data_IF_184868224667
#
_entry.id   IF_184868224667
#
_cell.length_a   1.000
_cell.length_b   1.000
_cell.length_c   1.000
_cell.angle_alpha   90.00
_cell.angle_beta   90.00
_cell.angle_gamma   90.00
#
_symmetry.space_group_name_H-M   'P 1'
#
loop_
_entity.id
_entity.type
_entity.pdbx_description
1 polymer ?
#
# COMPACT_ATOMS: atom_id res chain seq x y z
N UNK A 1 -50.59 33.66 -75.98
CA UNK A 1 -50.01 33.54 -77.52
C UNK A 1 -48.89 35.08 -76.58
N UNK A 2 -47.27 34.60 -77.66
CA UNK A 2 -46.15 35.74 -76.90
C UNK A 2 -45.91 35.09 -75.78
N UNK A 3 -44.73 33.95 -76.19
CA UNK A 3 -43.38 33.81 -76.35
C UNK A 3 -42.49 35.10 -76.20
N UNK A 4 -41.54 34.62 -75.20
CA UNK A 4 -40.01 34.34 -75.53
C UNK A 4 -39.13 35.72 -75.36
N UNK A 5 -38.27 35.93 -74.17
CA UNK A 5 -36.95 35.74 -74.57
C UNK A 5 -36.29 35.47 -72.99
N UNK A 6 -35.33 34.15 -73.17
CA UNK A 6 -34.25 34.16 -71.63
C UNK A 6 -33.14 34.81 -71.92
N UNK A 7 -32.92 35.65 -71.34
CA UNK A 7 -30.83 36.62 -70.75
C UNK A 7 -30.54 35.50 -69.70
N UNK A 8 -29.62 35.30 -70.81
CA UNK A 8 -28.50 34.66 -70.13
C UNK A 8 -27.47 35.45 -69.56
N UNK A 9 -27.11 35.83 -68.08
CA UNK A 9 -26.10 36.41 -67.85
C UNK A 9 -24.74 35.83 -67.30
N UNK A 10 -23.83 36.14 -68.44
CA UNK A 10 -22.30 35.95 -68.26
C UNK A 10 -21.77 36.42 -66.86
N UNK A 11 -21.52 35.73 -65.88
CA UNK A 11 -21.13 35.83 -65.19
C UNK A 11 -19.56 35.62 -65.26
N UNK A 12 -18.66 36.98 -65.60
CA UNK A 12 -17.22 36.67 -65.69
C UNK A 12 -16.53 36.73 -64.73
N UNK A 13 -15.86 34.95 -64.52
CA UNK A 13 -15.20 34.27 -63.42
C UNK A 13 -13.64 35.30 -63.85
N UNK A 14 -13.77 36.29 -63.15
CA UNK A 14 -12.54 37.25 -62.85
C UNK A 14 -11.46 36.15 -62.09
N UNK A 15 -10.67 35.69 -62.43
CA UNK A 15 -9.20 35.14 -62.07
C UNK A 15 -8.62 36.04 -61.07
N UNK A 16 -8.70 36.53 -60.04
CA UNK A 16 -8.32 37.25 -58.82
C UNK A 16 -7.17 35.75 -59.23
N UNK A 17 -5.83 36.34 -59.74
CA UNK A 17 -4.77 36.11 -59.32
C UNK A 17 -4.35 36.10 -58.01
N UNK A 18 -4.34 34.51 -57.06
CA UNK A 18 -4.13 34.63 -55.74
C UNK A 18 -2.34 34.99 -56.02
N UNK A 19 -1.91 36.41 -55.59
CA UNK A 19 -1.00 36.85 -55.49
C UNK A 19 -0.84 36.43 -53.65
N UNK A 20 -0.06 35.67 -53.22
CA UNK A 20 0.23 35.28 -51.73
C UNK A 20 1.23 36.25 -51.33
N UNK A 21 0.50 37.14 -51.33
CA UNK A 21 1.17 38.36 -50.31
C UNK A 21 0.76 37.80 -48.77
N UNK A 22 2.15 37.08 -48.16
CA UNK A 22 2.32 36.85 -46.53
C UNK A 22 1.10 37.88 -45.94
N UNK A 23 0.34 37.38 -45.02
CA UNK A 23 -0.34 38.13 -44.31
C UNK A 23 0.54 38.28 -43.24
N UNK A 24 0.70 39.87 -42.97
CA UNK A 24 1.26 40.72 -42.34
C UNK A 24 1.59 40.26 -40.88
N UNK A 25 2.65 39.64 -40.59
CA UNK A 25 2.86 38.79 -39.47
C UNK A 25 2.44 39.98 -38.31
N UNK A 26 1.87 39.50 -37.39
CA UNK A 26 1.04 39.99 -36.86
C UNK A 26 1.92 40.51 -35.15
N UNK A 27 1.24 42.01 -34.90
CA UNK A 27 2.20 42.10 -33.62
C UNK A 27 2.57 41.68 -32.44
N UNK A 28 1.28 40.81 -32.05
CA UNK A 28 1.71 39.74 -31.30
C UNK A 28 2.39 38.85 -31.13
N UNK A 29 2.63 38.01 -32.62
CA UNK A 29 3.44 36.95 -32.85
C UNK A 29 5.42 37.97 -32.95
N UNK A 30 5.42 38.94 -33.11
CA UNK A 30 6.73 39.78 -32.61
C UNK A 30 6.90 39.88 -31.51
N UNK A 31 5.79 40.25 -30.66
CA UNK A 31 6.48 40.85 -29.31
C UNK A 31 4.74 40.55 -28.41
N UNK A 32 5.34 39.90 -27.16
CA UNK A 32 3.90 39.66 -25.98
C UNK A 32 3.06 41.15 -26.09
N UNK A 33 1.75 40.42 -26.03
CA UNK A 33 1.09 41.92 -26.04
C UNK A 33 0.80 42.26 -24.37
N UNK A 34 1.04 43.65 -24.12
CA UNK A 34 0.90 43.83 -22.67
C UNK A 34 -1.04 43.79 -22.46
N UNK A 35 -1.51 43.45 -21.46
CA UNK A 35 -2.56 43.29 -21.17
C UNK A 35 -3.20 43.37 -20.15
N UNK A 36 -3.84 44.31 -19.14
CA UNK A 36 -3.32 43.93 -17.68
C UNK A 36 -4.72 43.24 -17.00
N UNK A 37 -5.67 42.91 -17.90
CA UNK A 37 -7.23 42.24 -17.84
C UNK A 37 -7.47 40.97 -18.40
N UNK A 38 -6.35 40.37 -18.67
CA UNK A 38 -6.19 39.39 -19.78
C UNK A 38 -4.79 38.65 -19.37
N UNK A 39 -5.20 37.20 -18.92
CA UNK A 39 -3.99 35.94 -19.54
C UNK A 39 -3.53 35.43 -20.47
N UNK A 40 -2.52 36.06 -20.76
CA UNK A 40 -2.12 35.51 -22.06
C UNK A 40 -0.51 34.25 -22.23
N UNK A 41 -1.46 33.20 -23.32
CA UNK A 41 -0.72 32.28 -23.51
C UNK A 41 -0.12 32.41 -24.74
N UNK A 42 0.91 32.24 -25.64
CA UNK A 42 1.66 32.10 -26.94
C UNK A 42 2.69 30.54 -27.52
N UNK A 43 1.65 29.73 -27.95
CA UNK A 43 2.40 28.76 -28.17
C UNK A 43 3.20 28.46 -30.08
N UNK A 44 4.07 28.10 -30.05
CA UNK A 44 4.63 28.17 -31.56
C UNK A 44 5.41 26.58 -31.78
N UNK A 45 4.76 26.18 -32.93
CA UNK A 45 5.16 24.92 -33.42
C UNK A 45 5.65 24.99 -35.13
N UNK A 46 7.67 24.24 -35.01
CA UNK A 46 7.50 24.17 -36.92
C UNK A 46 6.43 23.16 -37.64
N UNK A 47 5.98 23.47 -38.41
CA UNK A 47 5.29 23.09 -39.45
C UNK A 47 6.49 21.86 -40.58
N UNK A 48 6.56 20.57 -40.10
CA UNK A 48 7.20 19.22 -40.76
C UNK A 48 6.03 19.34 -42.51
N UNK A 49 6.90 19.16 -43.38
CA UNK A 49 6.05 18.45 -44.58
C UNK A 49 5.58 17.23 -44.26
N UNK A 50 5.78 16.13 -44.00
CA UNK A 50 5.33 15.00 -43.41
C UNK A 50 4.01 14.71 -42.52
N UNK A 51 3.90 15.97 -42.20
CA UNK A 51 2.81 15.91 -40.88
C UNK A 51 0.84 16.17 -41.52
N UNK A 52 0.84 14.94 -41.58
CA UNK A 52 -0.50 14.66 -41.90
C UNK A 52 -1.66 15.10 -41.44
N UNK A 53 -1.54 15.05 -39.89
CA UNK A 53 -2.54 15.07 -38.88
C UNK A 53 -2.17 16.79 -38.09
N UNK A 54 -2.12 17.69 -38.94
CA UNK A 54 -1.94 18.77 -38.08
C UNK A 54 -1.47 18.87 -36.96
N UNK A 55 -0.56 18.09 -36.25
CA UNK A 55 0.14 17.76 -35.08
C UNK A 55 1.09 18.56 -34.65
N UNK A 56 1.31 19.88 -35.41
CA UNK A 56 1.80 20.86 -35.66
C UNK A 56 0.92 21.94 -34.93
N UNK A 57 -0.39 22.05 -35.01
CA UNK A 57 -1.63 23.05 -34.64
C UNK A 57 -2.04 22.08 -32.95
N UNK A 58 -2.09 21.08 -32.78
CA UNK A 58 -1.88 20.47 -31.79
C UNK A 58 -0.80 21.39 -30.24
N UNK A 59 0.41 20.63 -30.69
CA UNK A 59 1.66 20.94 -30.22
C UNK A 59 1.51 22.42 -29.80
N UNK A 60 1.19 23.66 -30.70
CA UNK A 60 1.01 25.14 -30.94
C UNK A 60 0.26 25.41 -29.63
N UNK A 61 -0.84 25.02 -29.65
CA UNK A 61 -2.00 24.91 -28.75
C UNK A 61 -1.70 24.78 -27.51
N UNK A 62 -1.24 23.52 -27.17
CA UNK A 62 -0.78 22.90 -25.90
C UNK A 62 0.21 23.65 -25.42
N UNK A 63 1.34 24.13 -26.08
CA UNK A 63 2.14 25.09 -25.29
C UNK A 63 1.86 26.43 -25.27
N UNK A 64 0.36 27.22 -26.04
CA UNK A 64 -0.11 28.05 -25.75
C UNK A 64 -0.92 28.24 -24.10
N UNK A 65 -1.31 26.84 -23.81
CA UNK A 65 -2.31 26.54 -23.14
C UNK A 65 -1.43 26.28 -21.46
N UNK A 66 -0.10 25.86 -22.05
CA UNK A 66 0.76 25.73 -20.75
C UNK A 66 0.96 26.82 -20.28
N UNK A 67 1.52 27.75 -21.37
CA UNK A 67 2.16 29.57 -20.56
C UNK A 67 0.96 30.18 -19.95
N UNK A 68 0.13 29.78 -20.76
CA UNK A 68 -0.97 30.33 -20.23
C UNK A 68 -1.41 30.25 -18.64
N UNK A 69 -1.13 28.59 -18.26
CA UNK A 69 -1.27 27.91 -16.80
C UNK A 69 -0.47 28.82 -16.27
N UNK A 70 0.98 28.83 -16.59
CA UNK A 70 1.84 29.13 -16.04
C UNK A 70 1.86 30.85 -15.56
N UNK A 71 1.04 31.39 -16.22
CA UNK A 71 0.77 33.12 -15.45
C UNK A 71 -0.35 33.46 -14.75
N UNK A 72 -1.00 32.36 -14.53
CA UNK A 72 -1.72 31.63 -13.48
C UNK A 72 -1.25 32.04 -12.13
N UNK A 73 -1.51 33.04 -11.88
CA UNK A 73 -0.94 33.26 -10.00
C UNK A 73 -1.96 32.98 -9.11
N UNK A 74 -1.46 31.63 -8.23
CA UNK A 74 -2.15 31.43 -7.63
C UNK A 74 -2.04 31.68 -6.32
N UNK A 75 -3.01 32.67 -5.54
CA UNK A 75 -2.44 33.10 -3.67
C UNK A 75 -2.89 32.28 -3.06
N UNK A 76 -2.87 31.56 -1.64
CA UNK A 76 -2.91 30.87 -0.72
C UNK A 76 -3.52 31.37 0.36
N UNK A 77 -4.76 31.24 0.11
CA UNK A 77 -5.47 32.24 1.71
C UNK A 77 -5.21 31.70 2.60
N UNK A 78 -5.18 32.65 4.22
CA UNK A 78 -4.77 32.44 5.66
C UNK A 78 -6.20 31.29 5.92
N UNK A 79 -7.04 31.39 5.76
CA UNK A 79 -8.06 30.40 5.81
C UNK A 79 -7.77 28.74 5.11
N UNK A 80 -6.94 28.91 4.52
CA UNK A 80 -7.68 27.78 3.53
C UNK A 80 -6.54 26.30 4.01
N UNK A 81 -7.06 25.48 3.91
CA UNK A 81 -6.66 23.94 3.91
C UNK A 81 -5.11 23.92 3.88
N UNK A 82 -4.79 24.25 3.26
CA UNK A 82 -3.04 24.13 3.01
C UNK A 82 -2.44 24.38 4.55
N UNK A 83 -2.73 25.98 5.21
CA UNK A 83 -1.99 26.19 6.00
C UNK A 83 -2.38 25.15 7.16
N UNK A 84 -2.79 24.08 7.48
CA UNK A 84 -3.03 23.42 8.09
C UNK A 84 -1.81 21.82 7.94
N UNK A 85 -1.05 22.06 6.69
CA UNK A 85 -0.02 21.39 6.31
C UNK A 85 1.09 22.36 5.90
N UNK A 86 1.73 23.17 6.18
CA UNK A 86 2.62 24.12 6.09
C UNK A 86 3.73 23.44 6.06
N UNK A 87 4.08 22.69 7.06
CA UNK A 87 5.67 21.78 7.60
C UNK A 87 5.35 20.68 6.77
N UNK A 88 4.43 20.20 5.95
CA UNK A 88 4.37 19.36 4.80
C UNK A 88 4.85 18.94 3.34
N UNK A 89 5.83 19.13 3.02
CA UNK A 89 6.62 19.54 1.87
C UNK A 89 6.27 18.62 0.41
N UNK A 90 5.80 16.87 1.11
CA UNK A 90 5.16 16.59 0.05
C UNK A 90 3.63 16.88 -0.46
N UNK A 91 2.96 17.10 0.53
CA UNK A 91 1.43 17.75 0.59
C UNK A 91 1.67 18.70 -0.63
N UNK A 92 2.58 19.61 -0.14
CA UNK A 92 2.68 21.07 -0.82
C UNK A 92 3.08 20.87 -2.42
N UNK A 93 3.84 20.00 -2.71
CA UNK A 93 4.37 19.63 -4.17
C UNK A 93 3.39 19.18 -4.58
N UNK A 94 2.81 18.00 -4.18
CA UNK A 94 1.41 17.53 -4.85
C UNK A 94 0.12 18.24 -5.01
N UNK A 95 0.10 19.30 -4.06
CA UNK A 95 -1.05 20.15 -4.22
C UNK A 95 -0.61 20.96 -5.42
N UNK A 96 0.66 21.59 -5.59
CA UNK A 96 0.90 22.50 -6.53
C UNK A 96 1.03 21.76 -7.93
N UNK A 97 1.53 20.69 -8.05
CA UNK A 97 1.27 19.71 -9.13
C UNK A 97 -0.07 19.56 -9.75
N UNK A 98 -1.07 19.34 -8.98
CA UNK A 98 -2.52 19.37 -9.18
C UNK A 98 -3.08 20.52 -9.15
N UNK A 99 -2.91 21.63 -9.00
CA UNK A 99 -3.06 23.25 -9.15
C UNK A 99 -2.94 23.28 -10.53
N UNK A 100 -1.72 23.16 -10.98
CA UNK A 100 -1.37 22.81 -12.59
C UNK A 100 -1.77 22.60 -13.52
N UNK A 101 -2.21 21.23 -12.87
CA UNK A 101 -3.02 20.39 -14.24
C UNK A 101 -4.55 20.65 -13.97
N UNK A 102 -4.76 21.04 -13.02
CA UNK A 102 -6.38 21.47 -12.78
C UNK A 102 -6.84 22.89 -13.61
N UNK A 103 -5.64 23.86 -13.16
CA UNK A 103 -6.08 24.78 -14.38
C UNK A 103 -5.81 24.37 -15.95
N UNK A 104 -4.65 23.69 -15.97
CA UNK A 104 -4.49 23.43 -17.45
C UNK A 104 -6.07 22.76 -18.15
N UNK A 105 -6.73 21.69 -17.27
CA UNK A 105 -7.70 21.22 -17.84
C UNK A 105 -9.01 22.05 -17.84
N UNK A 106 -9.18 22.73 -16.85
CA UNK A 106 -10.38 23.49 -16.29
C UNK A 106 -10.67 24.90 -16.58
N UNK A 107 -9.32 25.26 -17.86
CA UNK A 107 -9.11 26.55 -18.64
C UNK A 107 -10.73 26.49 -19.39
N UNK A 108 -11.69 27.52 -19.84
CA UNK A 108 -12.56 27.55 -20.81
C UNK A 108 -12.74 28.80 -20.73
N UNK A 109 -13.72 29.21 -21.99
CA UNK A 109 -13.92 30.81 -22.70
C UNK A 109 -12.53 31.27 -22.64
N UNK A 110 -11.32 30.88 -23.19
CA UNK A 110 -10.28 31.51 -23.75
C UNK A 110 -10.71 31.94 -25.15
N UNK A 111 -10.42 33.21 -25.49
CA UNK A 111 -9.96 33.40 -27.07
C UNK A 111 -8.99 32.99 -27.77
N UNK A 112 -9.04 32.54 -28.74
CA UNK A 112 -8.11 31.87 -29.98
C UNK A 112 -7.93 32.82 -30.88
N UNK A 113 -6.59 33.32 -30.63
CA UNK A 113 -5.75 33.40 -32.33
C UNK A 113 -5.03 32.90 -32.60
N UNK A 114 -4.84 32.64 -34.27
CA UNK A 114 -3.94 31.62 -34.90
C UNK A 114 -2.75 32.68 -35.82
N UNK A 115 -1.96 32.29 -36.31
CA UNK A 115 -1.11 33.06 -37.22
C UNK A 115 0.32 32.00 -37.82
N UNK A 116 -0.51 31.98 -38.96
CA UNK A 116 0.84 30.96 -39.52
C UNK A 116 1.50 31.00 -40.91
N UNK A 117 2.82 31.02 -41.26
CA UNK A 117 3.61 30.88 -42.52
C UNK A 117 3.73 29.55 -43.09
N UNK A 118 4.73 29.51 -43.79
CA UNK A 118 5.27 28.55 -44.65
C UNK A 118 6.24 26.94 -43.12
N UNK A 119 6.47 27.57 -42.27
CA UNK A 119 7.95 26.94 -41.43
C UNK A 119 7.19 26.81 -40.11
N UNK A 120 6.31 27.72 -39.88
CA UNK A 120 5.36 28.22 -38.31
C UNK A 120 4.79 28.01 -38.38
N UNK A 121 3.45 27.77 -36.86
CA UNK A 121 1.88 27.68 -36.97
C UNK A 121 2.03 28.32 -35.27
N UNK A 122 1.74 29.44 -34.95
CA UNK A 122 1.28 29.83 -33.69
C UNK A 122 -0.01 30.24 -33.08
N UNK A 123 -0.11 30.19 -32.05
CA UNK A 123 -1.42 30.42 -30.87
C UNK A 123 -1.62 31.26 -29.93
N UNK A 124 -1.99 31.92 -30.18
CA UNK A 124 -2.09 32.87 -28.68
C UNK A 124 -3.80 32.45 -28.44
N UNK A 125 -3.49 32.28 -27.29
CA UNK A 125 -4.77 32.11 -26.34
C UNK A 125 -4.51 33.40 -25.01
N UNK A 126 -6.09 33.66 -24.92
CA UNK A 126 -6.19 34.88 -24.11
C UNK A 126 -7.41 34.60 -23.32
N UNK A 127 -7.10 34.97 -21.67
CA UNK A 127 -8.50 35.11 -20.60
C UNK A 127 -8.34 35.79 -19.86
N UNK A 128 -9.94 36.18 -19.84
CA UNK A 128 -10.06 37.28 -19.12
C UNK A 128 -10.16 37.33 -17.48
N UNK A 129 -9.18 38.02 -16.97
CA UNK A 129 -9.01 38.29 -15.53
C UNK A 129 -10.50 38.18 -14.69
N UNK A 130 -11.40 38.82 -15.15
CA UNK A 130 -12.74 39.05 -14.16
C UNK A 130 -13.87 37.76 -14.55
N UNK A 131 -13.69 37.09 -16.01
CA UNK A 131 -14.46 36.15 -16.11
C UNK A 131 -13.92 34.94 -15.31
N UNK A 132 -12.68 34.50 -15.67
CA UNK A 132 -11.76 33.29 -14.76
C UNK A 132 -11.91 33.71 -13.05
N UNK A 133 -11.90 35.27 -12.55
CA UNK A 133 -12.32 35.06 -11.20
C UNK A 133 -13.75 34.75 -10.90
N UNK A 134 -14.77 35.19 -11.83
CA UNK A 134 -16.50 35.07 -11.60
C UNK A 134 -16.77 33.05 -11.59
N UNK A 135 -16.14 32.99 -12.65
CA UNK A 135 -16.35 30.81 -12.73
C UNK A 135 -15.32 29.97 -11.46
N UNK A 136 -14.30 30.99 -11.07
CA UNK A 136 -13.28 29.81 -9.87
C UNK A 136 -14.50 30.31 -8.68
N UNK A 137 -14.89 31.28 -8.47
CA UNK A 137 -15.96 31.46 -7.00
C UNK A 137 -17.18 31.16 -7.51
N UNK A 138 -17.74 30.71 -8.31
CA UNK A 138 -19.07 29.96 -8.34
C UNK A 138 -18.40 28.46 -8.22
N UNK A 139 -17.58 28.24 -9.15
CA UNK A 139 -17.43 26.58 -8.76
C UNK A 139 -16.64 26.89 -6.94
N UNK A 140 -15.91 27.61 -6.32
CA UNK A 140 -15.64 27.48 -5.15
C UNK A 140 -17.07 27.48 -4.33
N UNK A 141 -18.11 28.12 -4.68
CA UNK A 141 -19.13 28.39 -3.95
C UNK A 141 -20.29 27.09 -3.59
N UNK A 142 -19.97 26.28 -4.91
CA UNK A 142 -20.64 25.19 -5.26
C UNK A 142 -19.85 23.71 -4.48
N UNK A 143 -18.83 24.04 -4.55
CA UNK A 143 -18.40 23.06 -3.16
C UNK A 143 -18.43 23.30 -2.69
N UNK A 144 -18.47 24.59 -1.60
CA UNK A 144 -18.55 24.98 0.05
C UNK A 144 -19.44 24.61 0.06
N UNK A 145 -21.06 24.47 -0.86
CA UNK A 145 -22.56 24.37 -0.45
C UNK A 145 -22.34 22.38 -0.26
N UNK A 146 -21.45 21.83 -1.22
CA UNK A 146 -21.21 20.41 -0.92
C UNK A 146 -20.93 20.25 -0.18
N UNK A 147 -19.71 20.55 0.12
CA UNK A 147 -19.00 20.23 1.37
C UNK A 147 -19.93 20.54 2.93
N UNK A 148 -20.64 21.51 2.77
CA UNK A 148 -21.36 22.20 4.13
C UNK A 148 -22.69 20.82 4.27
N UNK A 149 -22.99 20.68 3.22
CA UNK A 149 -24.09 19.41 3.45
C UNK A 149 -23.53 18.36 4.14
N UNK A 150 -22.65 17.88 3.04
CA UNK A 150 -22.15 16.48 3.89
C UNK A 150 -21.24 17.02 5.84
N UNK A 151 -20.81 17.98 5.41
CA UNK A 151 -20.35 18.41 7.25
C UNK A 151 -21.28 18.09 7.92
N UNK A 152 -22.66 19.15 7.59
CA UNK A 152 -23.79 18.81 8.29
C UNK A 152 -24.14 17.56 8.75
N UNK A 153 -24.58 16.52 7.64
CA UNK A 153 -24.60 14.77 7.74
C UNK A 153 -23.48 13.94 8.65
N UNK A 154 -22.67 14.61 8.92
CA UNK A 154 -21.57 14.05 9.45
C UNK A 154 -21.61 14.37 11.01
N UNK A 155 -22.12 15.68 11.39
CA UNK A 155 -21.97 15.83 12.49
C UNK A 155 -23.89 15.18 13.25
N UNK A 156 -24.59 15.35 12.61
CA UNK A 156 -26.00 14.69 12.43
C UNK A 156 -25.95 12.83 12.62
N UNK A 157 -24.72 12.18 11.84
CA UNK A 157 -24.43 10.89 12.78
C UNK A 157 -23.45 10.78 13.42
N UNK A 158 -22.52 11.80 13.69
CA UNK A 158 -22.27 11.62 14.89
C UNK A 158 -23.00 11.68 16.24
N UNK A 159 -24.07 12.52 16.08
CA UNK A 159 -24.88 12.86 17.33
C UNK A 159 -25.75 11.80 17.95
N UNK A 160 -25.73 10.74 16.86
CA UNK A 160 -26.57 9.91 16.97
C UNK A 160 -25.35 8.27 17.50
N UNK A 161 -24.60 8.90 17.29
CA UNK A 161 -23.06 7.88 17.41
C UNK A 161 -22.86 6.64 15.84
N UNK A 162 -23.40 7.11 15.00
CA UNK A 162 -23.21 6.69 13.60
C UNK A 162 -22.13 6.85 13.04
N UNK A 163 -20.98 6.01 13.89
CA UNK A 163 -19.72 6.18 13.36
C UNK A 163 -18.89 6.27 11.94
N UNK A 164 -19.36 5.00 11.54
CA UNK A 164 -18.96 4.97 9.44
C UNK A 164 -19.71 5.97 8.61
N UNK A 165 -21.28 6.28 8.81
CA UNK A 165 -21.58 7.18 8.34
C UNK A 165 -20.77 8.76 8.67
N UNK A 166 -20.82 8.74 9.91
CA UNK A 166 -19.75 10.20 10.40
C UNK A 166 -18.44 10.48 9.01
N UNK A 167 -17.85 9.27 9.57
CA UNK A 167 -16.48 9.22 8.68
C UNK A 167 -16.74 9.39 7.29
N UNK A 168 -17.84 9.01 6.61
CA UNK A 168 -18.15 8.97 5.45
C UNK A 168 -18.27 9.81 4.74
N UNK A 169 -19.46 10.60 5.26
CA UNK A 169 -19.73 12.01 4.98
C UNK A 169 -18.14 13.39 5.33
N UNK A 170 -17.27 12.78 6.24
CA UNK A 170 -16.68 13.76 6.32
C UNK A 170 -15.63 13.76 4.77
N UNK A 171 -15.47 12.16 4.92
CA UNK A 171 -14.53 11.84 3.91
C UNK A 171 -14.70 12.40 2.34
N UNK A 172 -16.76 12.75 2.44
CA UNK A 172 -17.02 13.31 1.05
C UNK A 172 -17.00 14.84 1.17
N UNK A 173 -16.50 15.76 2.25
CA UNK A 173 -16.84 17.08 2.53
C UNK A 173 -15.14 17.43 2.17
N UNK A 174 -14.41 16.42 2.39
CA UNK A 174 -12.91 17.06 2.18
C UNK A 174 -13.06 16.81 0.82
N UNK A 175 -13.34 15.45 0.03
CA UNK A 175 -13.52 15.61 -1.31
C UNK A 175 -14.15 16.64 -2.23
N UNK A 176 -14.89 17.32 -1.87
CA UNK A 176 -15.46 18.63 -2.06
C UNK A 176 -14.70 19.53 -2.30
N UNK A 177 -13.80 19.89 -1.39
CA UNK A 177 -13.18 20.90 -1.35
C UNK A 177 -11.51 20.56 -1.83
N UNK A 178 -11.63 19.58 -2.42
CA UNK A 178 -9.92 19.19 -2.84
C UNK A 178 -9.60 19.67 -3.79
N UNK A 179 -9.85 20.49 -4.96
CA UNK A 179 -9.84 21.43 -5.55
C UNK A 179 -9.58 22.90 -5.14
N UNK A 180 -9.65 22.83 -4.29
CA UNK A 180 -10.07 24.48 -3.71
C UNK A 180 -9.16 24.85 -2.10
N UNK A 181 -8.37 23.59 -2.12
CA UNK A 181 -7.93 23.24 -0.61
C UNK A 181 -6.50 24.83 -0.29
N UNK A 182 -6.19 25.68 -1.63
CA UNK A 182 -6.00 26.68 -1.20
C UNK A 182 -6.55 28.18 -0.85
N UNK A 183 -7.78 27.96 -1.27
CA UNK A 183 -8.90 28.87 -0.52
C UNK A 183 -9.42 29.13 0.31
N UNK A 184 -9.79 30.56 0.50
CA UNK A 184 -10.81 30.61 1.75
C UNK A 184 -11.98 29.94 1.65
N UNK A 185 -12.05 28.75 2.58
CA UNK A 185 -12.86 27.97 2.92
C UNK A 185 -13.80 28.33 3.94
N UNK A 186 -13.75 29.63 4.92
CA UNK A 186 -14.63 30.17 5.34
C UNK A 186 -16.25 30.19 4.78
N UNK A 187 -17.25 29.75 5.23
CA UNK A 187 -18.70 30.16 4.82
C UNK A 187 -19.55 30.33 6.35
N UNK A 188 -20.73 31.23 5.65
CA UNK A 188 -21.84 31.75 6.83
C UNK A 188 -23.13 30.50 6.75
N UNK A 189 -23.13 29.99 8.28
CA UNK A 189 -24.37 29.14 7.79
C UNK A 189 -24.92 29.82 8.57
N UNK A 190 -26.32 29.00 8.90
CA UNK A 190 -27.35 29.90 9.90
C UNK A 190 -26.82 29.86 11.57
N UNK A 191 -25.87 29.01 12.08
CA UNK A 191 -25.50 28.33 13.17
C UNK A 191 -24.42 29.30 13.43
N UNK A 192 -23.77 30.10 12.63
CA UNK A 192 -22.38 31.03 12.72
C UNK A 192 -21.87 31.12 11.25
N UNK A 193 -20.89 31.43 11.90
CA UNK A 193 -19.49 31.19 10.92
C UNK A 193 -18.48 29.69 11.02
N UNK A 194 -18.44 29.46 10.05
CA UNK A 194 -18.07 28.13 9.47
C UNK A 194 -16.79 27.62 9.07
N UNK A 195 -15.17 27.37 9.56
CA UNK A 195 -14.57 27.30 8.62
C UNK A 195 -13.82 25.99 8.17
N UNK A 196 -14.95 25.17 6.82
CA UNK A 196 -14.36 24.08 6.60
C UNK A 196 -12.79 22.86 6.85
N UNK A 197 -11.65 23.84 6.59
CA UNK A 197 -10.83 23.34 6.91
C UNK A 197 -10.40 23.16 8.55
N UNK A 198 -10.40 23.84 9.04
CA UNK A 198 -10.33 23.74 10.67
C UNK A 198 -11.75 22.38 11.49
N UNK A 199 -12.58 22.88 10.94
CA UNK A 199 -13.91 22.47 11.56
C UNK A 199 -13.95 20.61 10.88
N UNK A 200 -14.18 20.64 9.97
CA UNK A 200 -13.63 19.29 9.76
C UNK A 200 -12.30 18.26 10.04
N UNK A 201 -11.68 18.77 10.26
CA UNK A 201 -10.40 18.29 10.67
C UNK A 201 -10.36 18.02 12.51
N UNK A 202 -11.00 19.02 13.33
CA UNK A 202 -10.96 19.05 14.37
C UNK A 202 -12.35 18.39 14.75
N UNK A 203 -13.53 18.10 14.27
CA UNK A 203 -14.48 17.02 13.71
C UNK A 203 -13.68 15.44 13.64
N UNK A 204 -13.57 15.07 13.31
CA UNK A 204 -12.53 14.29 12.48
C UNK A 204 -11.62 13.50 13.82
N UNK A 205 -10.84 14.22 14.01
CA UNK A 205 -9.64 13.97 15.68
C UNK A 205 -10.48 13.91 16.89
N UNK A 206 -11.80 14.74 16.97
CA UNK A 206 -12.81 13.93 17.94
C UNK A 206 -13.39 12.77 18.05
N UNK A 207 -13.84 12.32 16.57
CA UNK A 207 -14.55 11.66 16.52
C UNK A 207 -13.42 10.47 16.60
N UNK A 208 -12.30 10.25 15.75
CA UNK A 208 -11.17 8.98 16.49
C UNK A 208 -10.52 8.98 17.60
N UNK A 209 -10.74 10.00 18.46
CA UNK A 209 -10.52 9.37 20.06
C UNK A 209 -11.44 9.10 20.77
N UNK A 210 -12.51 9.35 20.46
CA UNK A 210 -14.01 8.90 21.22
C UNK A 210 -14.06 7.81 20.46
N UNK A 211 -13.29 6.69 19.63
CA UNK A 211 -13.54 5.22 19.28
C UNK A 211 -12.45 4.81 20.00
N UNK A 212 -12.59 3.68 20.77
CA UNK A 212 -12.26 2.86 21.50
C UNK A 212 -11.84 1.41 20.85
N UNK A 213 -10.85 0.78 20.12
CA UNK A 213 -10.52 -0.70 20.04
C UNK A 213 -10.39 -1.32 21.44
N UNK A 214 -11.30 -2.21 21.85
CA UNK A 214 -10.84 -3.08 23.28
C UNK A 214 -10.70 -4.36 22.95
N UNK A 215 -9.25 -4.85 22.89
CA UNK A 215 -9.13 -6.65 22.43
C UNK A 215 -9.87 -6.96 23.47
N UNK A 216 -10.60 -8.11 23.15
CA UNK A 216 -11.41 -9.49 23.75
C UNK A 216 -10.17 -10.13 24.54
N UNK A 217 -8.85 -10.84 23.69
CA UNK A 217 -8.17 -11.54 23.62
C UNK A 217 -6.93 -10.99 23.38
N UNK A 218 -5.73 -10.27 24.37
CA UNK A 218 -5.14 -9.63 23.86
C UNK A 218 -3.85 -10.43 24.02
N UNK A 219 -3.42 -11.57 24.38
CA UNK A 219 -2.77 -12.58 23.89
C UNK A 219 -2.78 -13.80 23.84
N UNK A 220 -2.23 -14.18 22.64
CA UNK A 220 -2.47 -15.27 21.94
C UNK A 220 -1.36 -16.43 22.28
N UNK A 221 -1.72 -17.52 23.21
CA UNK A 221 -1.02 -18.63 23.14
C UNK A 221 -0.58 -19.66 21.90
N UNK A 222 0.18 -19.42 20.96
CA UNK A 222 0.19 -20.53 19.64
C UNK A 222 1.16 -21.31 19.60
N UNK A 223 0.57 -22.69 19.85
CA UNK A 223 1.86 -23.52 19.23
C UNK A 223 2.51 -23.51 17.98
N UNK A 224 3.91 -23.69 17.74
CA UNK A 224 4.11 -24.23 16.84
C UNK A 224 3.61 -25.32 15.66
N UNK A 225 3.22 -25.16 14.62
CA UNK A 225 2.53 -25.87 14.09
C UNK A 225 1.18 -26.57 14.17
N UNK A 226 0.45 -25.83 15.12
CA UNK A 226 -1.21 -25.77 15.09
C UNK A 226 -2.18 -24.47 14.42
N UNK A 227 -2.93 -24.99 13.97
CA UNK A 227 -3.80 -24.24 12.96
C UNK A 227 -4.30 -23.01 14.71
N UNK A 228 -4.66 -21.87 14.67
CA UNK A 228 -4.77 -21.09 15.52
C UNK A 228 -6.40 -21.22 16.30
N UNK A 229 -6.22 -22.03 17.41
CA UNK A 229 -7.92 -22.25 18.18
C UNK A 229 -8.73 -21.10 18.02
N UNK A 230 -8.29 -20.18 18.72
CA UNK A 230 -8.71 -18.57 19.20
C UNK A 230 -8.30 -17.42 17.85
N UNK A 231 -9.50 -16.54 17.66
CA UNK A 231 -8.97 -16.06 16.41
C UNK A 231 -8.83 -14.57 17.55
N UNK A 232 -7.88 -13.92 17.02
CA UNK A 232 -7.78 -12.30 17.66
C UNK A 232 -9.27 -11.61 17.30
N UNK A 233 -9.86 -11.43 19.03
CA UNK A 233 -10.93 -10.80 18.99
C UNK A 233 -10.96 -9.19 19.76
N UNK A 234 -11.75 -8.18 18.89
CA UNK A 234 -12.07 -7.01 19.46
C UNK A 234 -13.32 -6.52 19.26
N UNK A 235 -13.44 -5.72 20.17
CA UNK A 235 -14.77 -4.63 20.17
C UNK A 235 -14.54 -3.12 19.92
N UNK A 236 -15.33 -2.46 19.12
CA UNK A 236 -15.13 -1.31 18.96
C UNK A 236 -16.49 -0.67 19.61
N UNK A 237 -15.59 0.61 19.93
CA UNK A 237 -17.04 1.37 21.08
C UNK A 237 -16.61 2.82 20.68
N UNK A 238 -18.12 3.63 20.64
CA UNK A 238 -18.00 4.97 20.88
C UNK A 238 -18.32 5.75 21.91
N UNK A 239 -17.52 6.89 22.31
CA UNK A 239 -17.74 7.25 23.60
C UNK A 239 -18.67 8.48 23.17
N UNK A 240 -19.70 8.52 23.53
CA UNK A 240 -20.69 9.79 23.14
C UNK A 240 -21.62 10.23 24.35
N UNK A 241 -21.26 11.51 24.99
CA UNK A 241 -22.10 11.92 26.16
C UNK A 241 -22.07 11.11 27.17
N UNK A 242 -20.90 10.36 27.26
CA UNK A 242 -21.28 9.74 28.94
C UNK A 242 -21.77 8.17 28.41
N UNK A 243 -22.32 7.89 27.24
CA UNK A 243 -23.01 6.60 26.95
C UNK A 243 -21.78 5.97 25.94
N UNK A 244 -21.92 4.46 26.18
CA UNK A 244 -20.78 3.69 25.28
C UNK A 244 -21.64 2.75 24.24
N UNK A 245 -21.62 3.16 23.04
CA UNK A 245 -22.15 2.67 22.10
C UNK A 245 -21.10 1.55 21.34
N UNK A 246 -21.53 0.52 20.25
CA UNK A 246 -21.17 -0.60 19.76
C UNK A 246 -20.98 0.42 18.32
N UNK A 247 -19.87 0.32 17.57
CA UNK A 247 -19.79 0.89 16.32
C UNK A 247 -19.54 -0.30 15.23
N UNK A 248 -20.65 -0.04 14.46
CA UNK A 248 -20.81 -1.17 13.44
C UNK A 248 -20.77 -0.54 12.32
N UNK A 249 -20.46 -1.56 11.32
CA UNK A 249 -19.51 -1.88 10.04
C UNK A 249 -18.55 -0.70 9.46
N UNK A 250 -17.37 -0.46 10.15
CA UNK A 250 -16.27 0.35 10.59
C UNK A 250 -14.92 -1.09 10.20
N UNK A 251 -14.63 -0.69 9.35
CA UNK A 251 -13.56 -1.51 8.79
C UNK A 251 -12.32 -1.42 9.37
N UNK A 252 -11.61 -3.00 9.84
CA UNK A 252 -10.47 -2.87 10.35
C UNK A 252 -9.44 -3.34 9.79
N UNK A 253 -7.96 -3.34 9.59
CA UNK A 253 -6.95 -3.81 9.36
C UNK A 253 -5.94 -4.68 10.42
N UNK A 254 -6.18 -5.47 10.44
CA UNK A 254 -5.04 -6.63 11.08
C UNK A 254 -3.70 -6.51 10.07
N UNK A 255 -2.41 -6.47 10.68
CA UNK A 255 -0.80 -6.49 10.02
C UNK A 255 -0.46 -6.54 11.22
N UNK A 256 0.81 -7.88 11.08
CA UNK A 256 2.14 -8.02 11.91
C UNK A 256 2.54 -6.61 11.75
N UNK A 257 3.06 -6.37 13.29
CA UNK A 257 3.73 -5.05 13.50
C UNK A 257 5.48 -5.42 13.82
N UNK A 258 5.24 -6.87 14.29
CA UNK A 258 6.46 -7.41 14.57
C UNK A 258 6.59 -9.01 14.38
N UNK A 259 6.94 -9.59 13.89
CA UNK A 259 6.94 -11.38 13.03
C UNK A 259 6.86 -11.05 11.49
N UNK A 260 5.70 -12.49 11.42
CA UNK A 260 5.61 -12.55 10.17
C UNK A 260 4.73 -13.82 10.62
N UNK A 261 3.44 -13.56 9.80
CA UNK A 261 2.43 -14.67 9.27
C UNK A 261 1.62 -14.40 8.36
N UNK A 262 0.72 -15.58 7.70
CA UNK A 262 -0.43 -14.84 7.32
C UNK A 262 -1.68 -15.19 7.93
N UNK A 263 -2.63 -14.09 7.80
CA UNK A 263 -3.81 -13.66 8.31
C UNK A 263 -5.15 -13.06 7.46
N UNK A 264 -5.86 -13.04 8.36
CA UNK A 264 -6.67 -12.65 7.58
C UNK A 264 -7.09 -11.00 7.66
N UNK A 265 -6.50 -9.95 7.16
CA UNK A 265 -6.00 -8.86 7.28
C UNK A 265 -6.94 -7.59 6.97
N UNK A 266 -8.10 -7.81 6.33
CA UNK A 266 -9.49 -6.97 6.64
C UNK A 266 -10.76 -8.24 7.35
N UNK A 267 -11.01 -6.91 7.90
CA UNK A 267 -12.42 -7.61 8.30
C UNK A 267 -13.32 -6.15 9.08
N UNK A 268 -14.92 -6.42 8.84
CA UNK A 268 -15.76 -4.92 9.22
C UNK A 268 -16.43 -5.78 10.72
N UNK A 269 -16.25 -4.28 11.37
CA UNK A 269 -17.05 -5.06 12.21
C UNK A 269 -18.77 -4.86 12.66
N UNK A 270 -19.18 -5.82 12.93
CA UNK A 270 -20.69 -6.17 13.35
C UNK A 270 -21.52 -5.31 14.11
N UNK A 271 -23.11 -5.31 14.19
CA UNK A 271 -24.04 -4.52 15.03
C UNK A 271 -23.89 -4.15 16.05
N UNK A 272 -22.82 -5.25 16.97
CA UNK A 272 -22.43 -5.43 18.13
C UNK A 272 -21.25 -4.72 18.22
N UNK A 273 -20.77 -4.14 16.87
CA UNK A 273 -18.62 -3.71 17.52
C UNK A 273 -18.30 -4.43 17.66
N UNK A 274 -18.23 -6.07 16.98
CA UNK A 274 -17.46 -6.91 17.52
C UNK A 274 -16.48 -7.16 16.15
N UNK A 275 -15.88 -7.87 16.11
CA UNK A 275 -14.51 -8.19 14.78
C UNK A 275 -13.90 -9.42 15.46
N UNK A 276 -13.32 -10.12 14.02
CA UNK A 276 -12.24 -11.19 14.37
C UNK A 276 -11.48 -11.46 13.52
N UNK A 277 -10.28 -11.61 14.24
CA UNK A 277 -9.07 -12.31 12.79
C UNK A 277 -8.59 -13.09 13.21
N UNK A 278 -8.17 -14.24 12.06
CA UNK A 278 -7.19 -15.30 12.36
C UNK A 278 -5.96 -15.37 11.75
N UNK A 279 -4.99 -15.88 12.18
CA UNK A 279 -3.73 -16.16 11.56
C UNK A 279 -3.82 -17.97 11.85
N UNK A 280 -3.77 -17.74 9.66
CA UNK A 280 -3.83 -18.64 8.89
C UNK A 280 -2.59 -19.93 9.17
N UNK A 281 -1.61 -19.11 9.38
CA UNK A 281 0.12 -19.20 9.31
C UNK A 281 0.76 -18.40 9.93
N UNK A 282 1.64 -19.15 11.04
CA UNK A 282 2.71 -18.29 11.40
C UNK A 282 3.98 -18.28 10.48
N UNK A 283 4.92 -17.35 10.34
CA UNK A 283 6.29 -17.60 8.95
C UNK A 283 7.05 -17.06 9.79
N UNK A 284 7.04 -16.26 11.15
CA UNK A 284 8.07 -15.96 11.75
C UNK A 284 8.32 -17.02 13.40
N UNK A 285 9.70 -17.42 13.55
CA UNK A 285 9.86 -18.54 14.44
C UNK A 285 9.94 -17.38 15.99
N UNK A 286 10.00 -16.20 16.32
CA UNK A 286 10.33 -15.59 17.41
C UNK A 286 8.65 -15.81 18.29
N UNK A 287 9.38 -16.26 19.93
CA UNK A 287 8.86 -16.22 20.63
C UNK A 287 7.63 -15.60 21.01
N UNK A 288 7.75 -14.18 20.65
CA UNK A 288 7.00 -12.91 20.99
C UNK A 288 6.90 -12.49 19.85
N UNK A 289 5.74 -12.21 18.98
CA UNK A 289 5.06 -11.03 17.69
C UNK A 289 3.94 -10.27 18.25
N UNK A 290 3.87 -9.72 17.60
CA UNK A 290 2.71 -8.53 17.76
C UNK A 290 2.21 -8.22 16.41
N UNK A 291 0.92 -8.19 16.53
CA UNK A 291 -0.32 -7.90 15.45
C UNK A 291 -0.62 -7.01 15.84
N UNK A 292 -0.86 -5.58 14.85
CA UNK A 292 -2.01 -4.46 15.50
C UNK A 292 -3.16 -4.71 14.51
N UNK A 293 -4.26 -4.25 14.33
CA UNK A 293 -5.43 -3.80 14.45
C UNK A 293 -6.22 -2.21 14.29
N UNK A 294 -5.83 -1.76 13.53
CA UNK A 294 -6.22 -0.32 13.35
C UNK A 294 -7.41 -0.34 12.44
N UNK A 295 -8.02 1.20 12.40
CA UNK A 295 -9.15 1.07 11.54
C UNK A 295 -8.27 1.40 9.86
N UNK A 296 -8.89 1.11 9.32
CA UNK A 296 -8.82 0.76 7.66
C UNK A 296 -9.51 2.36 6.77
N UNK A 297 -9.13 3.01 7.35
CA UNK A 297 -9.51 4.35 6.21
C UNK A 297 -9.31 4.44 4.50
N UNK A 298 -7.86 3.49 3.90
CA UNK A 298 -8.05 2.95 2.97
C UNK A 298 -9.10 2.04 2.12
N UNK A 299 -9.66 1.53 2.76
CA UNK A 299 -11.15 0.72 2.61
C UNK A 299 -12.51 1.42 2.28
N UNK A 300 -12.33 2.28 3.30
CA UNK A 300 -13.77 3.30 3.01
C UNK A 300 -13.63 4.66 2.14
N UNK A 301 -12.20 4.82 1.58
CA UNK A 301 -11.64 5.47 0.35
C UNK A 301 -12.11 5.11 -0.74
N UNK A 302 -11.97 3.39 -0.98
CA UNK A 302 -11.62 2.91 -2.32
C UNK A 302 -13.41 2.70 -2.19
N UNK A 303 -13.97 2.24 -1.29
CA UNK A 303 -15.63 1.60 -1.06
C UNK A 303 -16.45 3.03 -1.97
N UNK A 304 -15.77 4.45 -1.44
CA UNK A 304 -16.55 5.51 -1.50
C UNK A 304 -16.13 6.26 -2.81
N UNK A 305 -15.41 5.24 -4.23
CA UNK A 305 -14.89 5.51 -4.94
C UNK A 305 -14.24 6.95 -5.17
N UNK A 306 -13.40 7.34 -3.98
CA UNK A 306 -13.23 8.48 -3.26
C UNK A 306 -11.48 8.69 -4.03
N UNK A 307 -11.34 9.07 -5.60
CA UNK A 307 -10.38 9.57 -5.74
C UNK A 307 -9.66 10.78 -5.51
N UNK A 308 -8.95 11.16 -4.83
CA UNK A 308 -7.63 11.89 -4.62
C UNK A 308 -6.42 11.53 -3.80
N UNK A 309 -5.56 11.49 -4.44
CA UNK A 309 -4.11 11.74 -3.73
C UNK A 309 -3.47 12.38 -2.91
N UNK A 310 -4.44 13.89 -2.20
CA UNK A 310 -4.58 14.49 -1.19
C UNK A 310 -5.14 13.98 0.14
N UNK A 311 -6.41 12.90 -0.24
CA UNK A 311 -7.12 12.65 1.15
C UNK A 311 -6.13 11.90 2.45
N UNK A 312 -5.29 10.75 1.85
CA UNK A 312 -4.38 10.52 3.10
C UNK A 312 -3.85 11.54 4.02
N UNK A 313 -4.03 12.58 3.42
CA UNK A 313 -3.00 13.75 4.42
C UNK A 313 -3.72 14.26 5.20
N UNK A 314 -5.10 14.71 4.86
CA UNK A 314 -6.57 14.66 5.66
C UNK A 314 -6.85 14.28 6.95
N UNK A 315 -6.02 12.56 6.94
CA UNK A 315 -6.59 11.88 7.63
C UNK A 315 -5.27 11.04 8.34
N UNK A 316 -4.19 11.61 9.47
CA UNK A 316 -2.75 11.09 8.80
C UNK A 316 -2.94 10.40 10.40
N UNK A 317 -2.23 8.68 10.18
CA UNK A 317 -2.29 7.67 10.69
C UNK A 317 -2.03 7.68 12.19
N UNK A 318 -1.25 8.96 12.70
CA UNK A 318 -0.96 8.92 14.32
C UNK A 318 -1.83 8.89 15.05
N UNK A 319 -3.12 9.51 14.89
CA UNK A 319 -5.06 9.20 15.56
C UNK A 319 -5.22 8.66 15.65
N UNK A 320 -5.22 7.25 14.65
CA UNK A 320 -5.95 6.33 13.91
C UNK A 320 -6.57 5.14 15.55
N UNK A 321 -7.60 5.03 15.71
CA UNK A 321 -8.04 4.06 16.90
C UNK A 321 -7.33 2.77 16.61
N UNK A 322 -6.68 2.36 16.94
CA UNK A 322 -5.68 1.13 17.28
C UNK A 322 -5.81 0.39 18.28
N UNK A 323 -5.28 -0.84 17.88
CA UNK A 323 -5.33 -2.05 19.05
C UNK A 323 -4.03 -2.78 19.39
N UNK A 324 -3.54 -3.74 19.79
CA UNK A 324 -2.27 -4.38 19.09
C UNK A 324 -2.87 -6.17 20.19
N UNK A 325 -2.44 -7.36 19.93
CA UNK A 325 -2.42 -8.17 19.99
C UNK A 325 -0.87 -8.74 20.30
N UNK A 326 -0.75 -9.51 21.48
CA UNK A 326 0.64 -10.25 21.62
C UNK A 326 0.00 -11.87 21.19
N UNK A 327 1.26 -12.13 20.17
CA UNK A 327 1.38 -13.24 20.21
C UNK A 327 2.64 -14.31 20.49
N UNK A 328 2.53 -15.10 21.48
CA UNK A 328 3.40 -16.04 22.48
C UNK A 328 3.20 -17.26 21.57
N UNK A 329 5.01 -17.57 20.91
CA UNK A 329 4.73 -18.88 20.16
C UNK A 329 5.88 -19.69 20.73
N UNK A 330 4.68 -20.89 21.32
CA UNK A 330 5.04 -21.82 22.36
C UNK A 330 5.36 -22.98 21.52
N UNK A 331 6.87 -23.49 22.04
CA UNK A 331 7.39 -25.18 21.39
C UNK A 331 7.02 -25.79 22.25
N UNK A 332 6.59 -27.35 21.64
CA UNK A 332 5.78 -28.11 22.07
C UNK A 332 6.93 -28.95 22.70
N UNK A 333 6.32 -29.59 24.07
CA UNK A 333 7.05 -30.68 24.83
C UNK A 333 7.87 -31.45 23.83
N UNK A 334 8.93 -32.65 24.26
CA UNK A 334 9.23 -33.73 23.25
C UNK A 334 10.48 -34.03 24.00
N UNK A 335 10.19 -35.62 24.08
CA UNK A 335 11.38 -36.62 24.60
C UNK A 335 12.15 -36.87 23.32
N UNK A 336 13.54 -36.80 23.18
CA UNK A 336 14.41 -36.83 22.14
C UNK A 336 15.11 -38.34 22.45
N UNK A 337 14.95 -39.10 21.77
CA UNK A 337 15.75 -40.41 21.77
C UNK A 337 16.75 -40.76 20.76
N UNK A 338 17.92 -40.94 20.85
CA UNK A 338 19.09 -40.55 19.98
C UNK A 338 19.68 -42.22 20.10
N UNK A 339 20.23 -42.71 18.65
CA UNK A 339 20.58 -43.83 18.52
C UNK A 339 21.88 -43.36 17.62
N UNK A 340 22.99 -43.20 18.41
CA UNK A 340 24.36 -42.86 17.24
C UNK A 340 25.23 -44.03 17.61
N UNK A 341 25.16 -45.01 16.00
CA UNK A 341 26.21 -46.04 15.72
C UNK A 341 27.57 -45.03 14.68
N UNK A 342 28.72 -45.17 15.03
CA UNK A 342 30.05 -44.65 14.90
C UNK A 342 30.74 -46.23 14.31
N UNK A 343 31.18 -46.48 13.27
CA UNK A 343 31.86 -47.36 13.03
C UNK A 343 31.20 -48.85 13.59
N UNK A 344 30.24 -49.21 14.00
CA UNK A 344 29.48 -50.31 14.49
C UNK A 344 29.21 -50.16 16.43
N UNK A 345 30.12 -49.45 16.38
CA UNK A 345 29.58 -49.05 17.83
C UNK A 345 29.14 -47.94 18.06
N UNK A 346 28.32 -48.44 19.11
CA UNK A 346 27.12 -47.25 20.18
C UNK A 346 28.29 -46.24 20.40
N UNK A 347 27.94 -44.86 20.17
CA UNK A 347 28.57 -43.90 21.24
C UNK A 347 27.09 -43.38 21.96
N UNK A 348 27.67 -43.71 23.34
CA UNK A 348 26.80 -43.48 24.58
C UNK A 348 26.32 -41.64 25.01
N UNK A 349 27.74 -41.05 24.00
CA UNK A 349 27.64 -40.01 24.43
C UNK A 349 26.73 -38.82 23.17
N UNK A 350 26.18 -39.28 22.38
CA UNK A 350 25.35 -39.39 21.13
C UNK A 350 26.38 -37.36 21.04
N UNK A 351 27.63 -37.53 20.84
CA UNK A 351 28.36 -35.81 20.23
C UNK A 351 27.81 -35.51 18.82
N UNK A 352 27.02 -36.18 17.91
CA UNK A 352 26.46 -35.44 16.92
C UNK A 352 24.88 -35.21 17.03
N UNK A 353 24.36 -36.77 17.58
CA UNK A 353 22.96 -36.75 17.62
C UNK A 353 22.77 -35.11 18.46
N UNK A 354 23.46 -34.80 19.62
CA UNK A 354 23.18 -33.69 20.39
C UNK A 354 23.15 -32.33 19.75
N UNK A 355 23.74 -32.07 18.61
CA UNK A 355 24.14 -30.74 17.82
C UNK A 355 22.72 -31.00 16.95
N UNK A 356 22.09 -32.43 16.48
CA UNK A 356 20.55 -31.75 15.53
C UNK A 356 19.82 -31.87 16.45
N UNK A 357 19.47 -32.66 17.75
CA UNK A 357 18.84 -32.46 18.84
C UNK A 357 18.95 -30.39 19.36
N UNK A 358 20.13 -30.15 19.45
CA UNK A 358 20.17 -28.50 19.50
C UNK A 358 19.23 -27.19 18.42
N UNK A 359 19.81 -27.61 16.90
CA UNK A 359 18.71 -27.40 16.03
C UNK A 359 17.39 -27.54 16.29
N UNK A 360 16.94 -28.85 16.58
CA UNK A 360 15.67 -29.16 16.59
C UNK A 360 14.91 -28.49 18.20
N UNK A 361 15.95 -28.15 19.53
CA UNK A 361 15.14 -27.51 20.57
C UNK A 361 15.41 -26.02 19.86
N UNK A 362 16.16 -25.37 19.44
CA UNK A 362 16.39 -23.93 18.90
C UNK A 362 14.68 -23.55 17.57
N UNK A 363 14.37 -24.51 17.14
CA UNK A 363 13.39 -24.45 16.37
C UNK A 363 11.80 -25.48 16.71
N UNK A 364 11.98 -26.05 17.40
CA UNK A 364 10.55 -26.67 17.52
C UNK A 364 9.94 -27.26 18.40
N UNK A 365 11.24 -27.94 19.17
CA UNK A 365 11.12 -28.12 20.48
C UNK A 365 11.55 -27.98 22.18
N UNK A 366 11.04 -27.75 23.05
CA UNK A 366 11.37 -27.66 24.12
C UNK A 366 11.94 -29.14 24.56
N UNK A 367 12.52 -29.83 24.89
CA UNK A 367 13.26 -31.44 25.15
C UNK A 367 13.48 -31.33 26.74
N UNK A 368 12.30 -32.66 27.19
CA UNK A 368 12.39 -32.85 28.27
C UNK A 368 13.70 -34.09 28.70
N UNK A 369 13.25 -33.74 29.42
CA UNK A 369 14.36 -35.45 30.39
C UNK A 369 13.61 -36.65 30.65
N UNK A 370 12.11 -36.31 30.98
CA UNK A 370 11.07 -37.80 31.26
C UNK A 370 10.59 -37.69 29.76
N UNK A 371 10.22 -38.78 29.16
CA UNK A 371 9.23 -39.17 28.27
C UNK A 371 7.83 -39.50 28.57
N UNK A 372 7.57 -39.03 29.73
CA UNK A 372 6.12 -39.03 30.29
C UNK A 372 5.39 -37.59 30.46
N UNK A 373 6.53 -36.91 30.06
CA UNK A 373 6.15 -35.22 29.93
C UNK A 373 6.00 -34.75 28.89
N UNK A 374 6.17 -35.50 27.85
CA UNK A 374 6.46 -35.06 26.47
C UNK A 374 5.33 -35.08 25.94
N UNK A 375 5.10 -33.85 24.66
CA UNK A 375 3.87 -34.45 23.86
C UNK A 375 4.54 -35.30 23.08
N UNK A 376 5.66 -35.50 22.69
CA UNK A 376 5.84 -35.98 21.55
C UNK A 376 7.27 -36.39 21.55
N UNK A 377 7.24 -37.86 20.30
CA UNK A 377 8.89 -38.37 21.21
C UNK A 377 9.86 -38.22 19.45
N UNK A 378 10.96 -37.41 19.77
CA UNK A 378 11.61 -37.25 18.05
C UNK A 378 12.79 -38.87 18.15
N UNK A 379 12.57 -39.71 17.60
CA UNK A 379 13.78 -40.50 17.46
C UNK A 379 14.54 -40.09 16.19
N UNK A 380 15.80 -40.06 16.87
CA UNK A 380 17.06 -39.79 15.61
C UNK A 380 17.64 -41.15 15.79
N UNK A 381 17.87 -41.41 14.19
CA UNK A 381 18.65 -42.61 14.13
C UNK A 381 19.95 -42.19 12.90
N UNK A 382 21.21 -42.44 13.77
CA UNK A 382 22.57 -42.06 13.06
C UNK A 382 23.81 -43.10 12.58
N UNK A 383 24.17 -43.50 11.74
CA UNK A 383 24.37 -44.28 11.53
C UNK A 383 26.36 -43.70 10.64
N UNK A 384 27.20 -44.35 11.14
CA UNK A 384 28.67 -43.53 10.54
C UNK A 384 29.14 -45.11 10.22
N UNK A 385 29.25 -45.05 8.73
CA UNK A 385 29.97 -46.81 7.98
C UNK A 385 31.51 -45.95 7.60
N UNK A 386 32.12 -46.65 7.84
CA UNK A 386 33.90 -46.81 7.12
C UNK A 386 33.63 -46.91 5.98
N UNK A 387 33.91 -45.98 4.93
CA UNK A 387 34.34 -46.69 3.58
C UNK A 387 35.27 -46.99 2.87
N UNK A 388 35.49 -47.02 1.87
CA UNK A 388 37.09 -47.66 1.34
C UNK A 388 38.39 -46.47 2.06
N UNK A 389 39.38 -46.56 2.10
CA UNK A 389 40.27 -45.81 1.63
C UNK A 389 41.37 -45.86 0.40
N UNK A 390 41.11 -44.85 -0.13
CA UNK A 390 41.60 -44.68 -1.81
C UNK A 390 43.18 -44.01 -1.29
N UNK A 391 43.83 -45.39 -2.14
CA UNK A 391 45.82 -44.87 -1.94
C UNK A 391 46.08 -43.97 -3.34
N UNK A 392 46.24 -42.79 -3.44
CA UNK A 392 47.24 -42.02 -4.39
C UNK A 392 48.46 -42.29 -4.60
N UNK A 393 49.04 -42.06 -5.16
CA UNK A 393 50.53 -41.30 -5.61
C UNK A 393 50.47 -40.13 -4.45
N UNK A 394 51.29 -40.57 -3.22
CA UNK A 394 51.73 -39.82 -2.20
C UNK A 394 50.36 -39.23 -0.97
N UNK A 395 49.20 -39.76 -1.55
CA UNK A 395 48.38 -39.65 -0.49
C UNK A 395 47.10 -40.72 -0.02
N UNK A 396 46.79 -40.77 1.20
CA UNK A 396 45.66 -41.57 1.27
C UNK A 396 44.05 -41.07 1.65
N UNK A 397 43.14 -41.39 0.97
CA UNK A 397 41.68 -40.75 1.56
C UNK A 397 40.91 -41.60 1.98
N UNK A 398 40.35 -41.27 3.26
CA UNK A 398 39.42 -42.03 4.37
C UNK A 398 37.87 -41.50 3.70
N UNK A 399 37.11 -43.03 3.30
CA UNK A 399 35.93 -42.39 3.09
C UNK A 399 35.14 -42.60 4.43
N UNK A 400 34.04 -41.76 4.79
CA UNK A 400 32.85 -42.03 5.71
C UNK A 400 31.33 -42.35 4.86
N UNK A 401 30.54 -42.67 5.31
CA UNK A 401 29.44 -42.76 4.84
C UNK A 401 28.50 -42.35 5.76
N UNK A 402 27.22 -41.36 5.50
CA UNK A 402 26.59 -41.07 6.71
C UNK A 402 24.99 -41.57 6.31
N UNK A 403 24.75 -42.00 6.92
CA UNK A 403 23.02 -42.62 7.65
C UNK A 403 22.07 -41.79 8.49
N UNK A 404 21.24 -40.47 8.17
CA UNK A 404 20.23 -40.20 9.45
C UNK A 404 18.86 -40.77 8.63
N UNK A 405 17.84 -40.80 9.62
CA UNK A 405 16.66 -41.04 9.57
C UNK A 405 16.16 -40.11 11.10
N UNK A 406 14.97 -39.81 10.81
CA UNK A 406 14.43 -38.69 12.03
C UNK A 406 12.80 -39.23 11.90
N UNK A 407 11.88 -39.34 13.15
CA UNK A 407 10.49 -39.88 13.11
C UNK A 407 10.58 -38.93 14.41
N UNK A 408 8.93 -37.98 14.17
CA UNK A 408 8.67 -37.24 15.36
C UNK A 408 7.01 -38.28 15.66
N UNK A 409 6.36 -38.93 16.62
CA UNK A 409 5.69 -39.47 17.19
C UNK A 409 4.71 -38.87 18.45
N UNK A 410 3.58 -38.70 18.20
CA UNK A 410 2.85 -38.42 19.23
C UNK A 410 2.82 -39.03 20.48
N UNK A 411 2.63 -38.74 21.98
CA UNK A 411 2.86 -39.58 22.60
C UNK A 411 0.96 -39.67 23.30
N UNK A 412 0.15 -39.22 22.95
CA UNK A 412 -1.01 -39.24 23.07
C UNK A 412 -1.80 -40.66 22.41
N UNK A 413 -1.58 -40.42 21.14
CA UNK A 413 -2.21 -41.78 20.46
C UNK A 413 -1.45 -42.60 19.57
N UNK A 414 0.01 -42.46 19.66
CA UNK A 414 1.33 -43.17 18.72
C UNK A 414 1.18 -42.86 17.49
N UNK A 415 0.28 -42.23 16.88
CA UNK A 415 0.73 -41.30 15.92
C UNK A 415 2.10 -40.99 14.70
N UNK A 416 2.85 -41.59 14.17
CA UNK A 416 3.80 -40.88 13.78
C UNK A 416 2.97 -39.64 12.80
N UNK A 417 3.38 -38.48 12.97
CA UNK A 417 2.90 -37.35 12.78
C UNK A 417 4.22 -36.86 11.51
N UNK A 418 6.01 -37.44 11.78
CA UNK A 418 6.79 -37.46 10.59
C UNK A 418 7.89 -38.14 10.68
N UNK A 419 7.85 -38.51 9.56
CA UNK A 419 9.26 -39.72 9.12
C UNK A 419 10.05 -39.30 8.15
N UNK A 420 11.35 -38.72 7.94
CA UNK A 420 12.36 -38.49 7.06
C UNK A 420 13.83 -38.63 7.39
N UNK A 421 14.45 -39.29 6.04
CA UNK A 421 15.87 -39.52 6.24
C UNK A 421 16.51 -39.37 4.99
N UNK A 422 18.02 -39.68 4.99
CA UNK A 422 18.51 -39.72 4.01
C UNK A 422 19.63 -40.53 4.02
N UNK A 423 20.35 -41.08 3.33
CA UNK A 423 21.54 -42.45 3.63
C UNK A 423 22.83 -41.93 2.37
N UNK A 424 23.71 -42.32 2.95
CA UNK A 424 25.27 -42.32 2.29
C UNK A 424 25.47 -41.15 2.17
N UNK A 425 25.28 -40.16 2.86
CA UNK A 425 26.45 -39.00 2.92
C UNK A 425 27.45 -39.11 3.18
N UNK A 426 28.23 -38.28 2.31
CA UNK A 426 29.90 -38.83 1.74
C UNK A 426 30.78 -37.64 2.65
N UNK A 427 31.79 -38.39 3.32
CA UNK A 427 32.74 -37.20 4.10
C UNK A 427 34.03 -38.12 3.50
N UNK A 428 34.88 -37.32 2.94
CA UNK A 428 36.46 -37.63 2.40
C UNK A 428 37.41 -36.81 2.64
N UNK A 429 38.10 -37.04 3.50
CA UNK A 429 39.54 -36.54 4.01
C UNK A 429 40.68 -37.36 3.72
N UNK A 430 42.09 -36.57 3.37
CA UNK A 430 43.13 -37.48 4.08
C UNK A 430 43.27 -37.26 5.21
N UNK A 431 44.55 -38.34 5.55
CA UNK A 431 45.03 -38.24 7.01
C UNK A 431 44.56 -39.30 8.50
N UNK A 432 42.88 -39.28 8.16
CA UNK A 432 42.52 -40.61 8.57
C UNK A 432 40.80 -40.62 8.33
N UNK A 433 39.98 -42.06 9.24
CA UNK A 433 38.97 -42.34 9.22
C UNK A 433 37.95 -40.73 9.82
N UNK A 434 39.12 -40.32 11.12
CA UNK A 434 38.38 -39.15 11.91
C UNK A 434 37.58 -37.59 11.07
N UNK A 435 39.17 -37.34 10.01
CA UNK A 435 38.72 -36.47 9.27
C UNK A 435 37.98 -36.60 8.68
N UNK A 436 37.52 -37.57 7.37
CA UNK A 436 36.30 -38.03 7.19
C UNK A 436 34.91 -38.09 7.68
N UNK A 437 34.94 -38.35 8.67
CA UNK A 437 33.92 -38.36 10.00
C UNK A 437 33.44 -36.75 10.19
N UNK A 438 34.57 -36.04 10.33
CA UNK A 438 34.18 -34.83 10.79
C UNK A 438 33.63 -34.21 9.26
N UNK A 439 33.97 -34.62 8.03
CA UNK A 439 33.67 -33.81 7.07
C UNK A 439 32.23 -34.33 6.70
N UNK A 440 32.07 -35.69 6.84
CA UNK A 440 30.29 -36.37 6.94
C UNK A 440 29.40 -35.65 7.91
N UNK A 441 29.68 -35.40 9.05
CA UNK A 441 29.06 -34.57 9.62
C UNK A 441 28.51 -33.08 9.29
N UNK A 442 29.51 -32.61 9.18
CA UNK A 442 28.88 -31.23 8.37
C UNK A 442 28.20 -31.21 7.41
N UNK A 443 28.63 -32.25 6.65
CA UNK A 443 27.78 -32.48 5.00
C UNK A 443 26.22 -33.07 5.72
N UNK A 444 26.15 -33.63 6.49
CA UNK A 444 24.42 -34.34 7.01
C UNK A 444 24.19 -33.35 7.43
N UNK A 445 24.83 -32.41 8.82
CA UNK A 445 24.19 -31.24 9.41
C UNK A 445 23.69 -29.90 8.38
N UNK A 446 24.17 -29.76 7.26
CA UNK A 446 24.28 -29.16 6.35
C UNK A 446 22.98 -29.63 5.64
N UNK A 447 22.88 -30.71 5.25
CA UNK A 447 21.86 -31.55 4.67
C UNK A 447 20.75 -31.64 5.30
N UNK A 448 20.81 -31.69 7.02
CA UNK A 448 19.58 -31.63 7.68
C UNK A 448 18.76 -30.56 7.61
N UNK A 449 19.26 -29.53 7.36
CA UNK A 449 19.04 -28.22 7.68
C UNK A 449 18.37 -27.93 6.51
N UNK A 450 18.62 -27.91 4.94
CA UNK A 450 18.36 -27.77 3.97
C UNK A 450 17.43 -28.42 3.59
N UNK A 451 17.37 -29.92 4.21
CA UNK A 451 15.86 -30.61 3.51
C UNK A 451 15.34 -31.45 4.41
N UNK A 452 15.39 -31.49 5.66
CA UNK A 452 15.00 -31.95 6.70
C UNK A 452 14.00 -31.03 7.20
N UNK A 453 14.42 -29.96 8.11
CA UNK A 453 13.92 -29.09 8.81
C UNK A 453 13.24 -27.95 8.05
N UNK A 454 13.09 -27.72 6.96
CA UNK A 454 11.63 -27.22 6.07
C UNK A 454 10.85 -28.18 5.95
N UNK A 455 10.57 -29.46 5.83
CA UNK A 455 9.49 -30.28 6.10
C UNK A 455 8.47 -30.76 7.37
N UNK A 456 9.39 -30.46 8.35
CA UNK A 456 9.00 -30.41 9.28
C UNK A 456 8.56 -29.46 10.03
N UNK A 457 8.50 -27.73 9.38
CA UNK A 457 7.52 -26.60 9.25
C UNK A 457 6.53 -27.04 8.55
N UNK A 458 6.41 -28.30 7.74
CA UNK A 458 4.71 -28.17 7.20
C UNK A 458 4.30 -29.12 8.01
N UNK A 459 4.57 -30.27 8.55
CA UNK A 459 3.73 -30.80 9.39
C UNK A 459 3.14 -30.29 10.71
N UNK A 460 1.51 -30.60 10.84
CA UNK A 460 0.76 -30.17 11.96
C UNK A 460 1.67 -31.14 12.76
N UNK A 461 2.18 -30.26 13.88
CA UNK A 461 2.06 -31.46 14.89
C UNK A 461 1.57 -30.95 16.50
#
# INVERSE_FOLDING_TARGET
>A
MYRILLLIGIFLFSLNTFTAESQRRPSWVRQRPSDSDSYIGIGMAPKSRDDQNMQYARDARNQALEELSSEIKVTISANSMLRQFENNFQFQQQFESKVHTSVQQTLEGYEVHTWENRREYWVMVRLNKNVYAQRRQQRLDMAKMLASSYFFDARDATAVGDVSRALTSYFRAVTALQDHVGEDLTHRTANGTVNYSTDIMSDLRRLYRNISFTPVNNHLRVEFSRQMQEPMALKAEYFSNGDILPVANLPVKFEFSHGEGVLNSQSVTSNNGEIQSTINRLISRRKMQEVTACLDLATIIRDEDLESPLLPYFFPSEDLPCTRFTIELNKSTAFCRIEENLFGNLDPVHSFGNLIRADLNENFFNFSMDAADAEYIVNLSLNFRKGDERVGTGYSVFLVYADLHISVVSVHNGTKIFSDGFMEVRGMRPGSYQHALNEARENVLDRFRREILPKLDEVDM
#
